data_IF_873264957546
#
_entry.id   IF_873264957546
#
_cell.length_a   1.000
_cell.length_b   1.000
_cell.length_c   1.000
_cell.angle_alpha   90.00
_cell.angle_beta   90.00
_cell.angle_gamma   90.00
#
_symmetry.space_group_name_H-M   'P 1'
#
loop_
_entity.id
_entity.type
_entity.pdbx_description
1 polymer ?
#
# COMPACT_ATOMS: atom_id res chain seq x y z
N UNK A 1 7.68 3.68 -12.10
CA UNK A 1 7.43 2.41 -11.63
C UNK A 1 6.59 2.82 -10.48
N UNK A 2 5.87 2.49 -10.10
CA UNK A 2 4.87 2.17 -9.06
C UNK A 2 5.33 1.45 -7.96
N UNK A 3 5.70 1.55 -6.78
CA UNK A 3 5.88 0.77 -5.62
C UNK A 3 4.88 0.50 -5.15
N UNK A 4 4.89 -0.92 -4.59
CA UNK A 4 4.10 -1.79 -4.34
C UNK A 4 3.93 -1.54 -2.59
N UNK A 5 3.26 -0.36 -2.15
CA UNK A 5 3.10 -0.29 -0.60
C UNK A 5 2.12 -1.45 0.12
N UNK A 6 3.16 -2.34 0.78
CA UNK A 6 2.51 -3.86 1.07
C UNK A 6 2.12 -3.47 2.69
N UNK A 7 1.88 -2.52 3.40
CA UNK A 7 1.43 -2.57 4.99
C UNK A 7 0.98 -0.75 5.09
N UNK A 8 0.84 -0.67 6.51
CA UNK A 8 0.45 0.45 6.69
C UNK A 8 1.52 1.65 7.20
N UNK A 9 1.07 2.67 6.45
CA UNK A 9 2.81 3.40 6.98
C UNK A 9 2.41 3.83 8.07
N UNK A 10 4.32 4.35 8.55
CA UNK A 10 4.46 4.51 9.78
C UNK A 10 4.93 6.18 9.86
N UNK A 11 4.44 6.78 10.73
CA UNK A 11 4.81 8.63 11.14
C UNK A 11 5.51 8.70 12.04
N UNK A 12 6.73 8.91 11.37
CA UNK A 12 7.47 9.15 12.83
C UNK A 12 7.78 10.73 13.04
N UNK A 13 7.74 11.72 14.17
CA UNK A 13 7.86 13.09 14.09
C UNK A 13 9.55 13.41 13.82
N UNK A 14 9.95 14.28 12.82
CA UNK A 14 11.52 14.59 12.29
C UNK A 14 11.34 16.35 12.31
N UNK A 15 11.04 16.77 13.49
CA UNK A 15 11.20 18.03 14.01
C UNK A 15 10.19 18.81 13.02
N UNK A 16 10.47 19.89 12.29
CA UNK A 16 9.36 20.47 11.73
C UNK A 16 8.97 19.76 10.52
N UNK A 17 9.35 18.34 9.80
CA UNK A 17 9.21 17.45 9.07
C UNK A 17 8.38 16.24 10.03
N UNK A 18 7.63 15.69 8.88
CA UNK A 18 7.00 14.78 9.32
C UNK A 18 7.36 13.36 8.33
N UNK A 19 8.19 12.21 9.04
CA UNK A 19 9.04 11.40 8.26
C UNK A 19 7.51 10.21 7.98
N UNK A 20 7.41 9.80 7.01
CA UNK A 20 6.25 8.55 6.38
C UNK A 20 7.16 7.67 6.02
N UNK A 21 6.82 6.37 6.26
CA UNK A 21 7.77 4.91 6.09
C UNK A 21 7.17 3.91 5.50
N UNK A 22 7.22 3.21 4.72
CA UNK A 22 6.22 2.00 3.50
C UNK A 22 7.44 1.32 3.73
N UNK A 23 6.73 -0.18 4.21
CA UNK A 23 7.83 -0.84 3.83
C UNK A 23 7.38 -1.23 2.13
N UNK A 24 8.13 -1.81 1.36
CA UNK A 24 8.28 -2.25 -0.08
C UNK A 24 8.55 -3.48 -0.36
N UNK A 25 7.99 -3.93 -0.98
CA UNK A 25 8.02 -5.73 -1.40
C UNK A 25 9.34 -6.05 -1.83
N UNK A 26 10.09 -4.99 -2.20
CA UNK A 26 11.69 -5.11 -2.74
C UNK A 26 12.45 -4.79 -1.56
N UNK A 27 12.10 -4.89 -0.49
CA UNK A 27 13.53 -5.30 0.53
C UNK A 27 13.47 -3.82 1.06
N UNK A 28 13.81 -2.80 0.34
CA UNK A 28 14.12 -1.77 1.49
C UNK A 28 12.92 -0.76 1.56
N UNK A 29 12.58 0.08 2.56
CA UNK A 29 11.61 0.79 2.96
C UNK A 29 11.48 1.84 2.06
N UNK A 30 10.76 2.34 1.41
CA UNK A 30 9.89 3.75 0.85
C UNK A 30 10.10 4.88 1.86
N UNK A 31 11.09 6.30 2.04
CA UNK A 31 10.92 7.01 2.78
C UNK A 31 10.70 8.37 2.02
N UNK A 32 9.65 9.06 2.81
CA UNK A 32 8.80 10.21 2.65
C UNK A 32 9.26 11.35 3.39
N UNK A 33 10.07 12.00 3.50
CA UNK A 33 9.76 13.76 4.40
C UNK A 33 8.95 14.40 3.74
N UNK A 34 7.80 14.79 4.67
CA UNK A 34 6.65 15.58 4.72
C UNK A 34 6.90 17.16 5.00
N UNK A 35 7.13 18.21 4.62
CA UNK A 35 6.46 19.43 5.58
C UNK A 35 5.39 19.19 5.93
N UNK A 36 5.04 20.20 7.12
CA UNK A 36 3.30 20.29 7.42
C UNK A 36 2.63 20.52 6.33
N UNK A 37 2.61 21.38 5.67
CA UNK A 37 2.02 21.48 4.52
C UNK A 37 1.71 20.26 4.00
N UNK A 38 2.69 19.75 3.01
CA UNK A 38 2.35 18.61 2.59
C UNK A 38 1.45 17.85 3.46
N UNK A 39 1.42 17.35 4.89
CA UNK A 39 0.94 16.37 5.20
C UNK A 39 -0.38 16.82 5.37
N UNK A 40 -1.03 18.31 5.53
CA UNK A 40 -2.13 18.56 5.40
C UNK A 40 -2.80 17.88 4.32
N UNK A 41 -2.04 18.45 3.10
CA UNK A 41 -2.45 18.11 1.76
C UNK A 41 -2.91 16.67 1.70
N UNK A 42 -1.86 15.76 2.17
CA UNK A 42 -1.69 14.43 1.81
C UNK A 42 -3.04 13.77 2.90
N UNK A 43 -3.52 14.19 3.90
CA UNK A 43 -4.64 14.23 4.90
C UNK A 43 -6.00 14.65 3.78
N UNK A 44 -5.89 15.70 3.37
CA UNK A 44 -7.04 16.23 2.41
C UNK A 44 -7.10 15.08 1.37
N UNK A 45 -6.78 15.03 0.71
CA UNK A 45 -6.04 14.25 -0.82
C UNK A 45 -6.70 12.78 -0.04
N UNK A 46 -6.28 11.90 0.89
CA UNK A 46 -6.28 10.53 1.38
C UNK A 46 -7.84 10.71 1.40
N UNK A 47 -8.35 11.37 2.02
CA UNK A 47 -9.69 10.98 3.08
C UNK A 47 -10.81 11.39 1.08
N UNK A 48 -10.52 11.88 -0.08
CA UNK A 48 -11.34 11.98 -0.98
C UNK A 48 -10.57 10.59 -1.88
N UNK A 49 -9.59 10.11 -2.06
CA UNK A 49 -9.49 8.90 -2.81
C UNK A 49 -10.23 7.72 -1.47
N UNK A 50 -9.66 7.62 -0.07
CA UNK A 50 -10.67 7.04 0.38
C UNK A 50 -12.64 6.87 -0.40
N UNK A 51 -13.01 7.48 -0.45
CA UNK A 51 -14.18 7.69 -0.43
C UNK A 51 -14.69 7.76 -2.12
N UNK A 52 -13.76 7.90 -2.85
CA UNK A 52 -13.47 7.39 -4.26
C UNK A 52 -13.25 6.07 -4.59
N UNK A 53 -13.09 5.29 -3.58
CA UNK A 53 -12.52 3.55 -3.78
C UNK A 53 -13.82 3.24 -2.72
N UNK A 54 -14.60 3.75 -2.15
CA UNK A 54 -15.71 2.89 -1.18
C UNK A 54 -17.21 3.13 -2.37
N UNK A 55 -17.37 4.57 -2.77
CA UNK A 55 -17.77 5.11 -4.29
C UNK A 55 -18.51 4.44 -4.97
N UNK A 56 -17.40 3.79 -5.37
CA UNK A 56 -17.43 2.57 -6.65
C UNK A 56 -17.84 0.99 -6.32
N UNK A 57 -18.71 0.45 -6.92
CA UNK A 57 -18.62 -1.07 -6.42
C UNK A 57 -17.91 -1.62 -7.30
N UNK A 58 -16.97 -2.07 -5.92
CA UNK A 58 -15.75 -3.31 -6.47
C UNK A 58 -16.17 -3.83 -7.68
N UNK A 59 -15.06 -3.69 -8.46
CA UNK A 59 -14.95 -4.80 -10.09
C UNK A 59 -14.92 -6.26 -9.22
N UNK A 60 -16.02 -6.76 -9.21
CA UNK A 60 -16.14 -8.29 -9.01
C UNK A 60 -14.71 -9.00 -8.53
N UNK A 61 -14.27 -9.19 -7.37
CA UNK A 61 -13.42 -10.02 -7.17
C UNK A 61 -13.05 -11.13 -7.52
N UNK A 62 -12.74 -10.95 -8.82
CA UNK A 62 -11.90 -12.48 -9.43
C UNK A 62 -12.09 -13.06 -8.82
N UNK A 63 -12.64 -14.59 -8.81
CA UNK A 63 -12.91 -15.86 -7.51
C UNK A 63 -11.11 -16.18 -7.79
N UNK A 64 -10.81 -16.30 -6.71
CA UNK A 64 -9.06 -16.36 -6.14
C UNK A 64 -9.37 -18.23 -6.36
N UNK A 65 -9.39 -18.42 -7.65
CA UNK A 65 -9.52 -19.92 -7.98
C UNK A 65 -7.99 -20.41 -7.29
N UNK A 66 -8.10 -21.37 -6.23
CA UNK A 66 -6.83 -21.58 -5.51
C UNK A 66 -5.60 -22.48 -6.30
N UNK A 67 -4.81 -22.04 -6.73
CA UNK A 67 -3.50 -23.01 -7.53
C UNK A 67 -3.77 -24.44 -6.57
N UNK A 68 -4.40 -25.35 -6.70
CA UNK A 68 -4.12 -26.72 -6.36
C UNK A 68 -2.56 -26.84 -6.96
N UNK A 69 -1.73 -27.08 -5.81
CA UNK A 69 -0.35 -27.66 -5.99
C UNK A 69 -0.52 -28.41 -6.74
N UNK A 70 -0.14 -28.95 -8.03
CA UNK A 70 -0.57 -30.45 -8.49
C UNK A 70 0.96 -30.79 -8.24
N UNK A 71 0.98 -31.68 -7.44
CA UNK A 71 2.00 -32.54 -6.47
C UNK A 71 3.06 -33.15 -7.82
N UNK A 72 4.23 -32.37 -7.41
CA UNK A 72 5.25 -33.02 -8.05
C UNK A 72 5.50 -34.15 -7.52
N UNK A 73 5.26 -35.19 -8.03
CA UNK A 73 5.85 -36.31 -6.80
C UNK A 73 4.96 -37.88 -7.87
N UNK A 74 5.26 -38.43 -8.92
CA UNK A 74 6.46 -39.45 -8.57
C UNK A 74 6.52 -40.70 -8.92
N UNK A 75 7.13 -41.41 -9.79
CA UNK A 75 7.21 -42.75 -9.84
C UNK A 75 5.88 -43.84 -9.86
N UNK A 76 5.78 -43.93 -10.74
CA UNK A 76 5.53 -45.53 -11.40
C UNK A 76 5.14 -45.92 -12.62
#
# INVERSE_FOLDING_TARGET
MIALCTSTPVFTDAGENTLLTFPSGDGEPIRIVLTRNQLCLLAMHSQIARTDAFAKPQPEMAELVPMTAKAVGGAN
#
